data_IF_789532631480
#
_entry.id   IF_789532631480
#
_cell.length_a   1.000
_cell.length_b   1.000
_cell.length_c   1.000
_cell.angle_alpha   90.00
_cell.angle_beta   90.00
_cell.angle_gamma   90.00
#
_symmetry.space_group_name_H-M   'P 1'
#
loop_
_entity.id
_entity.type
_entity.pdbx_description
1 polymer ?
#
# COMPACT_ATOMS: atom_id res chain seq x y z
N UNK A 1 19.18 -1.85 7.11
CA UNK A 1 17.76 -2.55 7.23
C UNK A 1 16.98 -1.86 8.30
N UNK A 2 15.92 -1.68 7.93
CA UNK A 2 14.47 -1.04 8.76
C UNK A 2 14.79 -1.58 9.98
N UNK A 3 14.05 -0.78 10.86
CA UNK A 3 13.90 -0.97 12.21
C UNK A 3 12.71 -2.59 12.36
N UNK A 4 11.81 -2.83 11.60
CA UNK A 4 10.93 -3.95 11.89
C UNK A 4 11.52 -4.88 10.87
N UNK A 5 13.04 -5.00 10.16
CA UNK A 5 12.97 -5.50 9.25
C UNK A 5 12.61 -5.36 7.84
N UNK A 6 12.61 -6.18 7.16
CA UNK A 6 12.08 -5.93 5.51
C UNK A 6 10.79 -6.92 5.61
N UNK A 7 9.87 -5.65 5.20
CA UNK A 7 8.26 -6.76 4.89
C UNK A 7 7.88 -6.14 4.13
N UNK A 8 8.28 -5.56 2.56
CA UNK A 8 7.87 -5.62 1.43
C UNK A 8 7.57 -6.52 0.40
N UNK A 9 6.30 -7.15 0.09
CA UNK A 9 6.06 -8.21 -1.14
C UNK A 9 7.02 -7.92 -2.36
N UNK A 10 8.33 -8.70 -2.36
CA UNK A 10 8.78 -8.92 -3.73
C UNK A 10 7.83 -9.11 -4.64
N UNK A 11 8.38 -8.13 -5.47
CA UNK A 11 7.55 -8.35 -7.28
C UNK A 11 8.23 -9.85 -7.82
N UNK A 12 7.12 -10.91 -8.48
CA UNK A 12 8.21 -11.55 -9.50
C UNK A 12 7.07 -11.27 -11.04
N UNK A 13 8.40 -11.02 -11.84
CA UNK A 13 7.64 -10.51 -12.96
C UNK A 13 8.91 -11.59 -14.16
N UNK A 14 7.92 -12.30 -14.80
CA UNK A 14 8.57 -13.51 -15.92
C UNK A 14 9.80 -13.65 -15.00
N UNK A 15 10.84 -14.19 -15.36
CA UNK A 15 12.47 -14.75 -15.09
C UNK A 15 13.17 -13.53 -14.12
N UNK A 16 12.56 -12.47 -13.76
CA UNK A 16 13.11 -11.52 -12.80
C UNK A 16 12.31 -12.10 -11.26
N UNK A 17 13.27 -11.50 -9.74
CA UNK A 17 12.17 -11.29 -8.72
C UNK A 17 13.02 -9.59 -8.39
N UNK A 18 12.25 -8.78 -8.05
CA UNK A 18 12.23 -7.18 -8.25
C UNK A 18 12.06 -6.89 -6.49
N UNK A 19 13.14 -6.26 -5.73
CA UNK A 19 12.90 -6.18 -4.59
C UNK A 19 13.79 -4.77 -4.62
N UNK A 20 13.59 -4.54 -2.54
CA UNK A 20 14.37 -2.98 -2.44
C UNK A 20 15.08 -3.00 -1.11
N UNK A 21 16.18 -3.38 -1.63
CA UNK A 21 16.87 -3.91 -0.28
C UNK A 21 17.46 -2.60 0.17
N UNK A 22 17.76 -1.61 -0.90
CA UNK A 22 17.78 0.19 -0.42
C UNK A 22 19.52 0.10 -0.25
N UNK A 23 19.87 1.30 0.28
CA UNK A 23 21.45 1.51 0.37
C UNK A 23 22.17 1.87 -1.04
N UNK A 24 23.62 2.57 -0.35
CA UNK A 24 24.45 3.34 -1.02
C UNK A 24 24.90 2.30 -2.45
N UNK A 25 24.51 1.17 -2.50
CA UNK A 25 24.67 0.30 -3.89
C UNK A 25 23.62 0.68 -4.79
N UNK A 26 22.54 1.30 -4.43
CA UNK A 26 21.09 1.43 -5.54
C UNK A 26 20.18 0.69 -4.56
N UNK A 27 19.06 1.24 -4.48
CA UNK A 27 17.85 1.20 -3.83
C UNK A 27 17.16 -0.26 -4.17
N UNK A 28 17.04 -0.18 -5.49
CA UNK A 28 15.97 -1.46 -5.67
C UNK A 28 17.50 -2.09 -7.18
N UNK A 29 16.92 -3.79 -6.86
CA UNK A 29 17.76 -4.44 -7.55
C UNK A 29 16.73 -5.54 -8.68
N UNK A 30 17.06 -5.93 -9.70
CA UNK A 30 16.32 -7.42 -9.87
C UNK A 30 17.36 -8.42 -10.05
N UNK A 31 17.00 -10.05 -9.58
CA UNK A 31 17.69 -10.83 -9.37
C UNK A 31 16.49 -11.81 -10.76
N UNK A 32 17.55 -12.94 -11.27
CA UNK A 32 17.05 -14.12 -11.63
C UNK A 32 16.52 -15.07 -10.55
N UNK A 33 15.04 -15.02 -11.21
CA UNK A 33 14.01 -15.89 -10.50
C UNK A 33 14.61 -17.53 -9.60
N UNK A 34 15.55 -17.97 -10.94
CA UNK A 34 15.95 -19.52 -10.70
C UNK A 34 17.21 -19.45 -9.81
N UNK A 35 17.97 -18.23 -9.82
CA UNK A 35 19.62 -18.40 -9.71
C UNK A 35 19.80 -17.30 -8.58
N UNK A 36 18.82 -16.47 -8.50
CA UNK A 36 19.42 -15.33 -7.61
C UNK A 36 20.44 -14.43 -8.16
N UNK A 37 21.17 -14.66 -9.39
CA UNK A 37 21.98 -14.00 -9.34
C UNK A 37 21.36 -12.25 -10.04
N UNK A 38 22.29 -11.65 -10.01
CA UNK A 38 21.80 -10.17 -10.24
C UNK A 38 21.60 -9.65 -11.44
N UNK A 39 20.31 -9.33 -12.11
CA UNK A 39 20.09 -8.47 -13.39
C UNK A 39 20.65 -7.05 -13.56
N UNK A 40 20.09 -6.30 -12.72
CA UNK A 40 20.24 -5.11 -12.35
C UNK A 40 19.90 -4.68 -11.29
N UNK A 41 20.62 -3.18 -11.34
CA UNK A 41 20.58 -2.65 -9.34
C UNK A 41 20.76 -0.86 -10.51
N UNK A 42 19.24 -0.28 -9.46
CA UNK A 42 19.29 1.00 -9.78
C UNK A 42 20.02 2.10 -9.08
N UNK A 43 21.30 2.18 -9.39
CA UNK A 43 22.70 3.20 -8.81
C UNK A 43 22.04 4.68 -8.44
N UNK A 44 21.14 5.02 -9.37
CA UNK A 44 20.75 6.24 -9.56
C UNK A 44 20.23 6.82 -7.74
N UNK A 45 19.74 5.77 -7.51
CA UNK A 45 18.50 5.75 -6.19
C UNK A 45 19.31 5.04 -5.08
N UNK A 46 19.44 5.86 -4.00
CA UNK A 46 20.32 5.49 -2.66
C UNK A 46 19.74 5.09 -1.40
N UNK A 47 18.42 5.85 -1.46
CA UNK A 47 17.25 5.69 -0.60
C UNK A 47 17.54 4.41 0.41
N UNK A 48 17.18 4.48 1.85
CA UNK A 48 16.92 3.00 2.33
C UNK A 48 16.14 2.14 2.16
N UNK A 49 15.70 0.82 2.62
CA UNK A 49 14.50 0.20 2.40
C UNK A 49 13.78 0.60 3.47
N UNK A 50 12.42 0.64 3.25
CA UNK A 50 11.26 0.27 3.84
C UNK A 50 9.96 -0.63 3.98
N UNK A 51 8.90 -0.58 4.00
CA UNK A 51 7.79 -1.16 4.21
C UNK A 51 6.99 -0.99 3.30
N UNK A 52 7.44 -0.39 2.14
CA UNK A 52 5.66 -0.77 1.09
C UNK A 52 6.81 -1.64 -0.73
N UNK A 53 5.73 -2.40 -0.48
CA UNK A 53 5.45 -2.89 -2.06
C UNK A 53 5.82 -2.11 -3.27
N UNK A 54 6.62 -2.63 -4.17
CA UNK A 54 6.75 -2.40 -5.75
C UNK A 54 5.53 -2.30 -6.44
N UNK A 55 4.74 -1.79 -7.01
CA UNK A 55 3.86 -1.76 -7.91
C UNK A 55 4.27 -1.99 -9.87
N UNK A 56 3.64 -3.26 -10.48
CA UNK A 56 4.14 -2.75 -11.66
C UNK A 56 2.92 -2.47 -12.60
N UNK A 57 3.03 -1.07 -12.90
CA UNK A 57 1.73 -0.71 -14.34
C UNK A 57 2.39 -0.62 -15.50
N UNK A 58 1.39 -0.89 -16.09
CA UNK A 58 1.28 -0.48 -17.92
C UNK A 58 1.05 1.05 -17.96
N UNK A 59 2.52 1.92 -17.79
CA UNK A 59 1.57 3.22 -18.59
C UNK A 59 2.02 3.31 -19.85
N UNK A 60 0.64 4.20 -20.10
CA UNK A 60 0.76 4.19 -21.69
C UNK A 60 0.90 3.27 -22.84
N UNK A 61 0.74 1.45 -22.27
CA UNK A 61 1.85 0.72 -23.28
C UNK A 61 3.08 0.40 -22.99
N UNK A 62 3.41 1.27 -22.06
CA UNK A 62 5.24 0.86 -21.43
C UNK A 62 5.24 0.44 -19.71
N UNK A 63 5.49 -0.58 -19.93
CA UNK A 63 5.32 -1.32 -18.12
C UNK A 63 6.65 -0.25 -17.67
N UNK A 64 6.54 0.00 -16.34
CA UNK A 64 6.93 0.63 -15.39
C UNK A 64 7.02 0.28 -13.82
N UNK A 65 7.90 0.55 -12.98
CA UNK A 65 7.77 -0.29 -11.52
C UNK A 65 7.67 1.23 -10.86
N UNK A 66 6.76 1.16 -10.01
CA UNK A 66 6.54 2.39 -9.28
C UNK A 66 7.03 1.99 -7.34
N UNK A 67 8.11 2.70 -7.33
CA UNK A 67 8.23 2.61 -5.77
C UNK A 67 8.40 3.93 -4.59
N UNK A 68 7.65 3.62 -4.10
CA UNK A 68 7.52 4.49 -2.55
C UNK A 68 8.81 4.35 -2.02
N UNK A 69 9.51 5.45 -1.45
CA UNK A 69 10.55 5.55 -0.69
C UNK A 69 10.41 6.32 0.29
N UNK A 70 11.72 7.05 1.25
CA UNK A 70 11.33 7.71 2.42
C UNK A 70 12.04 9.01 1.79
N UNK A 71 12.93 9.19 0.99
CA UNK A 71 12.62 10.85 0.47
C UNK A 71 11.69 10.78 -0.93
N UNK A 72 11.28 9.95 -1.79
CA UNK A 72 10.77 10.04 -3.19
C UNK A 72 10.15 9.18 -3.20
N UNK A 73 9.02 9.51 -4.45
CA UNK A 73 8.75 8.26 -5.20
C UNK A 73 9.27 8.10 -6.90
N UNK A 74 9.38 7.13 -6.99
CA UNK A 74 10.39 6.97 -8.14
C UNK A 74 9.69 5.76 -9.13
N UNK A 75 9.55 6.40 -10.59
CA UNK A 75 8.90 5.28 -11.53
C UNK A 75 10.40 4.63 -12.33
N UNK A 76 10.48 2.88 -12.63
CA UNK A 76 11.73 2.60 -13.20
C UNK A 76 11.38 2.27 -14.31
N UNK A 77 12.16 1.70 -15.14
CA UNK A 77 12.43 0.59 -16.03
C UNK A 77 12.42 -0.69 -15.66
N UNK A 78 11.24 -1.87 -15.83
CA UNK A 78 11.49 -3.28 -15.22
C UNK A 78 13.02 -3.85 -15.88
N UNK A 79 13.49 -3.27 -17.25
CA UNK A 79 14.61 -3.78 -18.12
C UNK A 79 15.65 -3.79 -17.15
N UNK A 80 15.84 -2.80 -16.78
CA UNK A 80 17.45 -2.31 -16.55
C UNK A 80 17.29 -1.46 -15.21
N UNK A 81 16.41 -0.93 -13.94
CA UNK A 81 16.21 -0.33 -13.19
C UNK A 81 16.79 1.17 -13.77
N UNK A 82 16.59 1.60 -14.68
CA UNK A 82 16.95 3.18 -15.15
C UNK A 82 15.33 4.01 -14.35
N UNK A 83 15.59 4.97 -13.70
CA UNK A 83 14.75 6.25 -13.53
C UNK A 83 14.44 6.80 -14.40
N UNK A 84 12.89 6.65 -14.77
CA UNK A 84 11.88 7.16 -16.03
C UNK A 84 11.36 8.77 -15.22
N UNK A 85 11.30 8.38 -13.99
CA UNK A 85 10.98 9.99 -13.19
C UNK A 85 10.99 10.05 -11.93
N UNK A 86 10.95 11.16 -10.87
CA UNK A 86 10.67 10.90 -9.50
C UNK A 86 10.46 11.93 -9.33
N UNK A 87 9.85 12.09 -7.90
CA UNK A 87 9.39 12.88 -7.21
C UNK A 87 9.76 13.01 -5.57
N UNK A 88 10.25 14.46 -5.35
CA UNK A 88 10.28 14.48 -3.74
C UNK A 88 9.29 14.44 -2.56
N UNK A 89 9.49 13.72 -1.61
CA UNK A 89 8.00 13.54 -0.50
C UNK A 89 9.02 13.97 0.41
N UNK A 90 7.53 14.26 1.22
CA UNK A 90 8.15 14.37 2.86
C UNK A 90 7.41 13.55 4.03
N UNK A 91 8.60 13.32 4.88
CA UNK A 91 8.09 12.17 5.68
C UNK A 91 8.78 10.98 5.94
N UNK A 92 9.91 10.98 6.26
CA UNK A 92 10.61 9.53 6.05
C UNK A 92 10.51 8.24 6.82
N UNK A 93 9.21 8.34 7.96
CA UNK A 93 9.33 7.68 9.05
C UNK A 93 7.83 6.53 8.66
N UNK A 94 7.91 5.69 8.65
CA UNK A 94 7.22 3.98 8.63
C UNK A 94 6.64 4.47 7.22
N UNK A 95 7.07 4.72 5.93
CA UNK A 95 6.67 4.43 4.93
C UNK A 95 6.07 2.93 4.45
N UNK A 96 5.24 2.55 4.46
CA UNK A 96 4.35 1.11 4.43
C UNK A 96 3.02 1.27 3.33
N UNK A 97 2.61 2.25 2.79
CA UNK A 97 1.87 2.15 2.09
C UNK A 97 1.83 1.80 0.47
N UNK A 98 1.62 0.53 0.07
CA UNK A 98 1.95 0.34 -1.66
C UNK A 98 1.29 1.84 -2.41
N UNK A 99 1.73 2.16 -2.92
CA UNK A 99 1.43 3.15 -4.75
C UNK A 99 -0.16 2.71 -4.98
N UNK A 100 -0.60 3.60 -5.55
CA UNK A 100 -1.58 3.62 -6.40
C UNK A 100 -1.72 4.33 -7.58
N UNK A 101 -2.12 3.67 -8.76
CA UNK A 101 -1.97 3.93 -9.91
C UNK A 101 -3.02 3.91 -10.66
N UNK A 102 -3.43 4.56 -11.09
CA UNK A 102 -4.83 5.07 -12.23
C UNK A 102 -4.67 6.00 -13.50
N UNK A 103 -4.67 5.57 -14.24
CA UNK A 103 -4.59 6.66 -15.86
C UNK A 103 -3.82 7.55 -15.96
N UNK A 104 -2.25 7.02 -15.17
CA UNK A 104 -1.34 8.22 -15.36
C UNK A 104 -1.23 8.99 -14.15
N UNK A 105 -1.96 8.83 -13.21
CA UNK A 105 -2.51 9.18 -11.74
C UNK A 105 -1.70 8.57 -10.44
N UNK A 106 -0.70 9.05 -10.30
CA UNK A 106 -0.05 8.22 -8.64
C UNK A 106 -0.65 8.74 -7.55
N UNK A 107 -1.07 8.16 -6.39
CA UNK A 107 -1.06 8.61 -5.25
C UNK A 107 -0.09 7.49 -4.23
N UNK A 108 0.44 8.40 -3.03
CA UNK A 108 0.89 7.83 -2.05
C UNK A 108 0.87 8.48 -1.04
N UNK A 109 0.55 7.32 0.12
CA UNK A 109 0.31 8.26 1.80
C UNK A 109 1.24 7.56 2.82
N UNK A 110 1.61 8.48 3.28
CA UNK A 110 2.22 8.02 4.50
C UNK A 110 1.80 8.77 6.19
N UNK A 111 1.81 7.97 7.24
CA UNK A 111 1.43 8.49 8.41
C UNK A 111 2.84 9.82 9.24
N UNK A 112 2.38 9.89 10.77
CA UNK A 112 3.52 11.01 10.58
C UNK A 112 3.88 11.87 10.22
N UNK A 113 2.35 12.75 10.12
CA UNK A 113 1.93 13.81 9.46
C UNK A 113 2.63 14.40 8.17
N UNK A 114 3.57 12.87 7.37
CA UNK A 114 3.68 13.13 6.25
C UNK A 114 2.42 13.54 5.18
N UNK A 115 1.11 12.92 5.11
CA UNK A 115 0.30 12.80 4.75
C UNK A 115 0.03 12.12 3.43
N UNK A 116 -0.63 12.48 2.22
CA UNK A 116 -0.62 12.22 0.76
C UNK A 116 -0.03 13.30 -0.26
N UNK A 117 0.07 12.34 -1.34
CA UNK A 117 1.00 13.23 -2.62
C UNK A 117 -0.19 12.04 -3.81
N UNK A 118 -0.59 13.45 -4.13
CA UNK A 118 -1.26 13.01 -5.71
C UNK A 118 -0.45 13.93 -6.72
N UNK A 119 0.48 13.26 -7.69
CA UNK A 119 0.87 13.98 -9.04
C UNK A 119 0.73 12.93 -10.21
N UNK A 120 0.76 13.55 -11.89
CA UNK A 120 0.63 13.06 -12.45
C UNK A 120 1.72 12.57 -13.52
N UNK A 121 2.11 11.57 -14.51
CA UNK A 121 3.10 11.16 -14.96
C UNK A 121 1.94 11.46 -16.40
N UNK A 122 2.92 11.98 -17.48
CA UNK A 122 2.63 12.23 -18.45
C UNK A 122 3.32 10.96 -19.59
N UNK A 123 2.84 11.41 -20.93
CA UNK A 123 3.65 10.57 -22.12
C UNK A 123 4.90 10.02 -21.88
N UNK A 124 5.82 11.39 -21.82
CA UNK A 124 7.09 11.82 -21.70
C UNK A 124 7.95 11.44 -20.36
N UNK A 125 7.00 11.07 -19.55
CA UNK A 125 7.30 10.62 -17.92
C UNK A 125 7.73 12.01 -17.47
N UNK A 126 7.23 13.20 -17.65
CA UNK A 126 7.38 14.47 -16.74
C UNK A 126 6.37 14.36 -15.74
N UNK A 127 6.55 14.89 -14.63
CA UNK A 127 5.92 14.93 -13.33
C UNK A 127 5.05 15.86 -12.88
N UNK A 128 3.32 16.18 -12.74
CA UNK A 128 3.29 17.15 -12.17
C UNK A 128 2.31 17.32 -10.93
N UNK A 129 3.07 17.48 -9.93
CA UNK A 129 2.28 17.70 -8.45
C UNK A 129 0.24 17.91 -8.83
N UNK A 130 -0.53 17.43 -8.56
CA UNK A 130 -1.98 17.44 -8.29
C UNK A 130 -2.19 18.68 -6.93
N UNK A 131 -1.84 17.88 -6.01
CA UNK A 131 -2.07 18.00 -4.44
C UNK A 131 -1.12 17.26 -3.52
N UNK A 132 -1.04 17.93 -2.71
CA UNK A 132 -0.15 17.62 -1.49
C UNK A 132 -1.08 18.22 -0.27
N UNK A 133 -1.64 16.67 0.57
CA UNK A 133 -2.48 17.55 1.97
C UNK A 133 -2.21 16.73 3.41
N UNK A 134 -2.65 16.91 3.93
CA UNK A 134 -3.20 15.65 5.70
C UNK A 134 -4.25 15.13 5.66
N UNK A 135 -5.01 14.91 4.62
CA UNK A 135 -6.53 14.46 4.67
C UNK A 135 -6.39 12.98 5.32
N UNK A 136 -5.70 12.04 4.71
CA UNK A 136 -5.20 10.68 4.69
C UNK A 136 -3.99 10.51 4.89
N UNK A 137 -3.45 10.00 6.33
CA UNK A 137 -2.07 9.58 7.00
C UNK A 137 -2.26 8.39 6.97
N UNK A 138 -1.69 7.69 6.24
CA UNK A 138 -1.79 6.03 6.25
C UNK A 138 -0.76 5.11 6.95
N UNK A 139 -0.81 4.68 7.77
CA UNK A 139 0.68 3.94 8.32
C UNK A 139 0.76 3.00 7.79
N UNK A 140 0.13 1.81 8.15
CA UNK A 140 0.24 0.46 7.68
C UNK A 140 -0.88 -0.53 6.83
N UNK A 141 -2.16 0.14 6.83
CA UNK A 141 -3.43 -0.05 6.40
C UNK A 141 -3.31 -0.32 5.35
N UNK A 142 -3.08 0.00 4.67
CA UNK A 142 -3.05 0.19 2.75
C UNK A 142 -4.27 1.59 2.54
N UNK A 143 -4.29 1.77 1.16
CA UNK A 143 -5.28 2.51 0.95
C UNK A 143 -5.99 1.78 -0.36
N UNK A 144 -7.00 2.01 -0.96
CA UNK A 144 -8.30 1.67 -1.32
C UNK A 144 -8.19 2.45 -2.64
N UNK A 145 -8.10 2.50 -3.98
CA UNK A 145 -9.35 3.26 -4.78
C UNK A 145 -10.39 2.40 -5.13
N UNK A 146 -11.53 3.07 -4.71
CA UNK A 146 -13.08 2.62 -4.87
C UNK A 146 -13.80 3.70 -6.27
N UNK A 147 -13.98 3.26 -7.41
CA UNK A 147 -14.35 3.86 -8.03
C UNK A 147 -13.57 5.88 -8.19
N UNK A 148 -14.23 6.90 -7.59
CA UNK A 148 -13.36 8.06 -7.82
C UNK A 148 -12.92 7.97 -6.49
N UNK A 149 -12.96 7.49 -5.34
CA UNK A 149 -12.65 7.90 -4.28
C UNK A 149 -11.31 7.18 -3.27
N UNK A 150 -10.43 7.60 -2.76
CA UNK A 150 -9.12 6.72 -1.70
C UNK A 150 -10.22 6.12 -0.59
N UNK A 151 -9.88 4.89 -0.05
CA UNK A 151 -10.31 5.08 1.43
C UNK A 151 -9.11 4.06 2.07
N UNK A 152 -8.88 4.64 2.99
CA UNK A 152 -8.12 3.94 3.83
C UNK A 152 -7.81 4.27 5.40
N UNK A 153 -7.51 3.65 6.16
CA UNK A 153 -7.37 4.18 7.88
C UNK A 153 -6.86 5.21 8.23
N UNK A 154 -6.93 6.06 9.00
CA UNK A 154 -6.06 7.14 9.70
C UNK A 154 -5.26 7.76 10.76
N UNK A 155 -4.28 8.31 11.18
CA UNK A 155 -3.07 8.17 11.94
C UNK A 155 -2.39 7.30 11.77
N UNK A 156 -1.43 7.27 13.06
CA UNK A 156 -0.66 7.07 13.62
C UNK A 156 -0.92 5.48 14.23
N UNK A 157 -0.87 4.20 14.15
CA UNK A 157 -1.49 2.96 14.54
C UNK A 157 -2.84 2.84 14.25
N UNK A 158 -3.32 4.03 12.73
CA UNK A 158 -4.80 4.06 12.77
C UNK A 158 -5.94 3.99 13.56
N UNK A 159 -5.66 4.79 14.85
CA UNK A 159 -6.01 5.23 15.79
C UNK A 159 -7.83 6.35 15.41
N UNK A 160 -7.74 6.56 14.30
CA UNK A 160 -8.58 7.80 13.99
C UNK A 160 -10.05 7.48 12.75
N UNK A 161 -9.63 6.18 12.67
CA UNK A 161 -10.60 5.60 12.08
C UNK A 161 -10.54 5.26 10.53
N UNK A 162 -11.46 5.15 9.30
CA UNK A 162 -11.40 5.55 7.82
C UNK A 162 -11.48 6.98 7.20
N UNK A 163 -10.80 7.23 6.50
CA UNK A 163 -10.79 8.44 5.57
C UNK A 163 -11.20 8.22 3.97
N UNK A 164 -12.48 8.68 4.05
CA UNK A 164 -12.62 8.62 2.56
C UNK A 164 -12.35 10.11 1.57
N UNK A 165 -11.42 9.87 0.68
CA UNK A 165 -10.56 11.01 -0.02
C UNK A 165 -11.06 11.03 -1.28
N UNK A 166 -11.82 12.22 -1.96
CA UNK A 166 -11.82 12.76 -3.50
C UNK A 166 -10.40 11.96 -4.26
N UNK A 167 -10.51 10.93 -4.82
CA UNK A 167 -9.14 11.07 -6.17
C UNK A 167 -8.50 12.06 -6.84
N UNK A 168 -9.19 12.89 -7.42
CA UNK A 168 -8.64 13.59 -8.43
C UNK A 168 -8.02 15.24 -7.48
N UNK A 169 -9.34 15.78 -6.86
CA UNK A 169 -9.28 16.60 -6.20
C UNK A 169 -8.95 16.83 -4.68
N UNK A 170 -8.59 15.34 -3.86
CA UNK A 170 -8.10 15.68 -2.93
C UNK A 170 -8.96 15.88 -1.58
N UNK A 171 -9.84 16.79 -1.98
CA UNK A 171 -10.64 16.51 -0.53
C UNK A 171 -11.29 15.88 0.32
N UNK A 172 -11.75 16.19 1.43
CA UNK A 172 -12.15 14.92 2.41
C UNK A 172 -13.26 14.70 1.79
N UNK A 173 -14.32 13.99 1.33
CA UNK A 173 -15.79 13.81 1.35
C UNK A 173 -16.52 12.95 2.82
N UNK A 174 -16.15 11.82 2.98
CA UNK A 174 -16.07 11.79 4.57
C UNK A 174 -15.09 11.14 5.74
N UNK A 175 -15.46 11.10 6.84
CA UNK A 175 -14.31 10.47 7.77
C UNK A 175 -15.36 9.65 8.82
N UNK A 176 -14.95 8.53 8.52
CA UNK A 176 -16.10 7.32 9.76
C UNK A 176 -14.87 7.21 11.02
N UNK A 177 -15.23 7.74 12.50
CA UNK A 177 -14.78 7.70 13.38
C UNK A 177 -15.18 6.43 14.71
N UNK A 178 -16.24 6.24 14.12
CA UNK A 178 -17.39 5.54 15.33
C UNK A 178 -16.89 4.20 15.13
N UNK A 179 -16.33 3.69 16.44
CA UNK A 179 -16.08 2.18 16.80
C UNK A 179 -15.20 1.38 15.97
N UNK A 180 -15.56 1.69 14.82
CA UNK A 180 -14.49 0.57 13.29
C UNK A 180 -13.19 0.18 14.03
N UNK A 181 -12.14 0.98 14.58
CA UNK A 181 -10.83 1.27 14.72
C UNK A 181 -10.31 1.40 13.03
N UNK A 182 -9.13 1.62 12.80
CA UNK A 182 -8.31 1.29 11.82
C UNK A 182 -7.49 0.47 11.57
N UNK A 183 -7.16 0.00 10.11
CA UNK A 183 -6.60 -1.64 10.30
C UNK A 183 -6.37 -1.49 9.05
N UNK A 184 -5.85 -2.97 8.29
CA UNK A 184 -5.73 -3.20 7.09
C UNK A 184 -6.56 -3.53 6.27
N UNK A 185 -6.95 -2.84 4.64
CA UNK A 185 -7.86 -2.99 3.67
C UNK A 185 -7.38 -3.86 2.14
N UNK A 186 -8.34 -4.73 1.97
CA UNK A 186 -8.22 -4.85 0.71
C UNK A 186 -9.77 -4.72 -0.37
N UNK A 187 -9.91 -4.58 -1.63
CA UNK A 187 -10.90 -4.02 -1.86
C UNK A 187 -10.97 -5.47 -3.50
N UNK A 188 -12.24 -6.11 -3.43
CA UNK A 188 -12.79 -6.94 -4.26
C UNK A 188 -14.49 -6.95 -4.50
N UNK A 189 -14.41 -7.36 -5.59
CA UNK A 189 -16.24 -7.65 -6.03
C UNK A 189 -17.33 -6.65 -4.90
N UNK A 190 -16.60 -5.27 -5.13
CA UNK A 190 -17.23 -4.21 -4.80
C UNK A 190 -17.61 -3.76 -3.36
N UNK A 191 -17.07 -4.29 -2.86
CA UNK A 191 -16.47 -4.51 -1.00
C UNK A 191 -15.23 -4.70 -0.58
N UNK A 192 -14.93 -4.05 0.25
CA UNK A 192 -13.97 -3.54 1.14
C UNK A 192 -13.83 -4.33 2.24
N UNK A 193 -12.81 -5.45 2.51
CA UNK A 193 -12.32 -6.14 3.42
C UNK A 193 -11.72 -5.72 4.57
N UNK A 194 -11.62 -5.66 5.85
CA UNK A 194 -10.75 -4.64 6.57
C UNK A 194 -10.54 -6.15 7.85
N UNK A 195 -9.32 -5.79 8.55
CA UNK A 195 -9.33 -5.97 9.21
C UNK A 195 -8.60 -5.37 10.83
N UNK A 196 -8.96 -5.11 11.46
CA UNK A 196 -8.73 -3.91 12.50
C UNK A 196 -7.03 -4.11 13.38
N UNK A 197 -6.38 -3.53 13.76
CA UNK A 197 -5.36 -3.77 14.32
C UNK A 197 -5.32 -3.91 15.76
N UNK A 198 -6.30 -3.21 16.51
CA UNK A 198 -6.61 -3.21 17.48
C UNK A 198 -7.41 -4.50 18.34
N UNK A 199 -8.25 -4.80 17.72
CA UNK A 199 -9.10 -6.29 18.27
C UNK A 199 -9.55 -7.22 17.35
N UNK A 200 -8.71 -7.20 16.02
CA UNK A 200 -8.70 -8.39 14.73
C UNK A 200 -10.00 -8.62 14.34
N UNK A 201 -10.78 -7.26 14.94
CA UNK A 201 -12.62 -7.63 13.91
C UNK A 201 -12.42 -7.51 12.61
N UNK A 202 -12.81 -8.60 11.64
CA UNK A 202 -13.04 -8.38 10.51
C UNK A 202 -14.29 -7.73 10.34
N UNK A 203 -14.30 -7.21 8.67
CA UNK A 203 -15.38 -6.62 8.37
C UNK A 203 -15.66 -6.80 6.91
N UNK A 204 -17.11 -6.93 6.36
CA UNK A 204 -17.31 -6.90 5.35
C UNK A 204 -18.08 -5.38 4.74
N UNK A 205 -17.48 -4.50 4.14
CA UNK A 205 -18.27 -3.24 4.20
C UNK A 205 -18.53 -2.97 2.37
N UNK A 206 -19.28 -2.12 2.22
CA UNK A 206 -19.61 -1.00 1.03
C UNK A 206 -18.93 0.35 1.19
N UNK A 207 -18.00 0.48 0.25
CA UNK A 207 -18.06 1.84 0.22
C UNK A 207 -17.86 2.96 -0.39
N UNK A 208 -18.54 4.20 -0.68
CA UNK A 208 -18.93 4.81 -1.92
C UNK A 208 -18.84 6.16 -1.45
N UNK A 209 -18.87 7.44 -2.27
CA UNK A 209 -18.93 8.72 -1.28
C UNK A 209 -20.09 9.20 -0.79
N UNK A 210 -20.70 8.36 -0.47
CA UNK A 210 -22.48 8.65 0.30
C UNK A 210 -21.75 7.75 1.78
N UNK A 211 -20.62 7.14 1.91
CA UNK A 211 -20.48 6.27 3.19
C UNK A 211 -20.27 5.59 3.18
N UNK A 212 -20.26 4.44 4.39
CA UNK A 212 -20.29 3.46 4.48
C UNK A 212 -20.78 2.30 5.10
N UNK A 213 -20.91 1.45 5.03
CA UNK A 213 -21.91 0.47 4.70
C UNK A 213 -21.46 -1.10 5.55
N UNK A 214 -21.38 -1.18 6.38
CA UNK A 214 -21.33 -2.38 6.99
C UNK A 214 -22.29 -3.40 6.76
N UNK A 215 -21.87 -4.85 6.32
CA UNK A 215 -22.50 -5.78 5.80
C UNK A 215 -22.78 -7.33 6.59
N UNK A 216 -21.55 -7.28 7.02
CA UNK A 216 -20.96 -8.45 8.23
C UNK A 216 -19.43 -8.24 8.75
N UNK A 217 -19.75 -8.82 9.98
CA UNK A 217 -18.50 -8.47 10.71
C UNK A 217 -18.22 -9.92 11.44
N UNK A 218 -17.16 -10.11 11.89
CA UNK A 218 -17.23 -11.43 13.03
C UNK A 218 -15.47 -10.89 13.64
N UNK A 219 -14.98 -11.85 14.88
CA UNK A 219 -14.27 -11.49 15.46
C UNK A 219 -13.02 -12.56 15.24
N UNK A 220 -12.24 -12.53 14.71
CA UNK A 220 -11.49 -13.32 14.57
C UNK A 220 -10.65 -14.02 15.46
N UNK A 221 -11.22 -15.44 15.82
CA UNK A 221 -10.55 -16.34 16.63
C UNK A 221 -9.34 -17.51 16.12
N UNK A 222 -8.72 -18.28 16.87
CA UNK A 222 -8.35 -17.86 18.20
C UNK A 222 -7.35 -16.28 17.72
N UNK A 223 -7.19 -15.48 18.95
CA UNK A 223 -6.33 -14.24 19.02
C UNK A 223 -4.54 -14.59 19.42
N UNK A 224 -3.76 -14.25 18.33
CA UNK A 224 -2.61 -14.50 19.62
C UNK A 224 -2.16 -13.35 20.96
N UNK A 225 -1.51 -14.30 21.27
CA UNK A 225 -0.85 -13.73 22.34
C UNK A 225 0.21 -13.34 22.45
N UNK A 226 1.02 -13.11 21.17
CA UNK A 226 2.26 -12.90 20.93
C UNK A 226 2.66 -11.79 19.96
N UNK A 227 1.24 -10.78 19.97
CA UNK A 227 1.38 -9.91 19.65
C UNK A 227 2.56 -8.55 20.68
N UNK A 228 3.95 -8.38 19.74
CA UNK A 228 5.23 -7.80 20.28
C UNK A 228 4.44 -6.00 20.87
N UNK A 229 3.69 -5.39 19.84
CA UNK A 229 2.68 -4.23 19.71
C UNK A 229 1.44 -4.16 19.99
N UNK A 230 1.10 -5.56 20.57
CA UNK A 230 -0.59 -5.65 21.10
C UNK A 230 -1.60 -5.52 19.68
N UNK A 231 -1.08 -5.13 18.61
CA UNK A 231 -1.98 -5.48 17.37
C UNK A 231 -1.50 -6.26 16.24
N UNK A 232 -2.44 -6.26 15.75
CA UNK A 232 -2.47 -6.60 14.06
C UNK A 232 -2.07 -6.10 13.35
N UNK A 233 -0.81 -6.01 12.36
CA UNK A 233 -0.62 -5.40 11.45
C UNK A 233 -0.33 -5.99 9.97
N UNK A 234 -0.74 -7.40 10.01
CA UNK A 234 -0.99 -8.24 8.66
C UNK A 234 -1.83 -7.84 7.78
N UNK A 235 -1.68 -7.80 6.44
CA UNK A 235 -2.57 -7.00 5.48
C UNK A 235 -3.64 -8.48 4.90
N UNK A 236 -4.85 -8.50 4.73
CA UNK A 236 -5.71 -9.60 4.36
C UNK A 236 -4.86 -10.48 2.84
N UNK A 237 -5.29 -11.21 2.40
CA UNK A 237 -5.04 -11.22 0.69
C UNK A 237 -6.17 -12.19 0.58
N UNK A 238 -6.71 -11.95 -0.76
CA UNK A 238 -7.82 -12.83 -1.56
C UNK A 238 -6.95 -13.29 -2.49
N UNK A 239 -7.42 -14.51 -3.22
CA UNK A 239 -6.96 -15.40 -4.15
C UNK A 239 -8.35 -16.82 -4.08
N UNK A 240 -8.39 -16.68 -5.67
CA UNK A 240 -9.41 -18.00 -5.92
C UNK A 240 -10.70 -18.22 -4.73
N UNK A 241 -11.38 -16.78 -4.75
CA UNK A 241 -12.21 -17.19 -3.52
C UNK A 241 -12.54 -17.45 -2.53
N UNK A 242 -10.92 -17.25 -1.93
CA UNK A 242 -10.61 -17.33 -0.21
C UNK A 242 -9.99 -16.36 0.23
N UNK A 243 -10.63 -15.48 1.45
CA UNK A 243 -9.78 -15.03 2.63
C UNK A 243 -8.51 -15.37 3.02
N UNK A 244 -7.71 -14.63 2.99
CA UNK A 244 -6.31 -15.37 4.19
C UNK A 244 -6.10 -13.92 5.03
N UNK A 245 -5.73 -14.70 6.32
CA UNK A 245 -5.82 -13.51 7.44
C UNK A 245 -4.76 -14.16 8.19
N UNK A 246 -4.19 -12.98 8.75
CA UNK A 246 -2.80 -13.66 9.76
C UNK A 246 -3.11 -13.19 11.33
N UNK A 247 -2.61 -13.38 12.33
CA UNK A 247 -2.61 -12.96 13.31
C UNK A 247 -1.09 -13.93 13.99
N UNK A 248 0.26 -13.26 13.87
CA UNK A 248 1.31 -13.86 14.10
C UNK A 248 1.44 -15.25 14.11
N UNK A 249 1.54 -16.52 14.86
CA UNK A 249 1.39 -17.53 14.18
C UNK A 249 0.33 -18.41 13.69
N UNK A 250 -0.84 -17.52 13.73
CA UNK A 250 -1.52 -18.11 12.92
C UNK A 250 -2.17 -17.52 11.68
N UNK A 251 -2.71 -18.59 11.15
CA UNK A 251 -3.15 -18.19 9.81
C UNK A 251 -4.70 -18.78 9.47
N UNK A 252 -5.56 -18.04 8.99
CA UNK A 252 -6.94 -18.13 8.56
C UNK A 252 -7.39 -18.07 6.86
N UNK A 253 -8.09 -18.86 6.90
CA UNK A 253 -8.68 -19.12 5.46
C UNK A 253 -9.92 -19.16 5.41
N UNK A 254 -10.84 -18.46 4.50
CA UNK A 254 -12.24 -18.22 4.75
C UNK A 254 -12.97 -18.51 3.39
N UNK A 255 -13.71 -19.14 3.10
CA UNK A 255 -14.59 -19.29 1.96
C UNK A 255 -15.19 -17.83 1.58
N UNK A 256 -14.89 -16.99 0.75
CA UNK A 256 -15.79 -15.97 0.21
C UNK A 256 -16.92 -15.93 -0.91
N UNK A 257 -16.57 -17.09 -1.58
CA UNK A 257 -17.72 -17.33 -2.83
C UNK A 257 -19.24 -17.11 -2.46
N UNK A 258 -19.94 -16.70 -3.21
CA UNK A 258 -21.33 -16.84 -2.93
C UNK A 258 -21.35 -18.36 -3.51
N UNK A 259 -22.61 -18.56 -2.02
CA UNK A 259 -23.26 -19.90 -2.27
C UNK A 259 -23.65 -20.55 -3.29
#
# INVERSE_FOLDING_TARGET
MPGYGFSESVLVEGDLVICTPGGQRGSVVALERNTGKLRWQSRAITDGAHYTSMLLVNHLGHPQLIQLLPSQVVGLSPDNGRVLWQIARDGPIAVATTPIYHNGNVYVSSAYGAGCLMFHVDADNHVQEIYRNKILNNHHGGVMLVGNVLVGSDGNNSDRGFVCQNFLEGNRVWHERTGLGGGAVIYADDRLYTLSEKDAMVRLAEVSEKGWTVHGQFQLEPQSKNRKSGRVWTHPALANGKLYLRDQEYVFCYDVREP
#
